data_IF_627322952001
#
_entry.id   IF_627322952001
#
_cell.length_a   1.000
_cell.length_b   1.000
_cell.length_c   1.000
_cell.angle_alpha   90.00
_cell.angle_beta   90.00
_cell.angle_gamma   90.00
#
_symmetry.space_group_name_H-M   'P 1'
#
loop_
_entity.id
_entity.type
_entity.pdbx_description
1 polymer ?
#
# COMPACT_ATOMS: atom_id res chain seq x y z
N UNK A 1 41.89 -1.14 -8.35
CA UNK A 1 40.96 -1.04 -7.94
C UNK A 1 40.38 0.43 -7.21
N UNK A 2 39.64 1.41 -7.89
CA UNK A 2 39.81 2.48 -7.19
C UNK A 2 38.50 2.50 -6.23
N UNK A 3 38.46 2.05 -5.07
CA UNK A 3 37.76 2.13 -4.06
C UNK A 3 36.91 3.56 -3.54
N UNK A 4 36.44 3.92 -4.48
CA UNK A 4 35.01 5.36 -4.51
C UNK A 4 34.44 4.98 -3.41
N UNK A 5 35.22 5.37 -1.56
CA UNK A 5 33.37 5.24 -0.83
C UNK A 5 32.48 6.01 -0.90
N UNK A 6 31.64 5.84 -1.75
CA UNK A 6 30.31 6.39 -1.58
C UNK A 6 29.70 6.61 -0.20
N UNK A 7 29.58 7.79 0.32
CA UNK A 7 28.77 8.40 1.32
C UNK A 7 27.56 8.80 0.73
N UNK A 8 26.57 7.59 1.43
CA UNK A 8 25.03 8.03 0.79
C UNK A 8 24.71 8.31 2.04
N UNK A 9 23.41 9.18 2.40
CA UNK A 9 23.09 9.59 2.87
C UNK A 9 21.75 8.79 3.27
N UNK A 10 21.23 8.97 4.44
CA UNK A 10 20.49 7.57 5.26
C UNK A 10 19.44 7.98 5.76
N UNK A 11 17.86 7.87 5.20
CA UNK A 11 17.25 8.57 6.01
C UNK A 11 16.50 7.94 7.34
N UNK A 12 15.78 8.62 8.24
CA UNK A 12 15.67 8.34 9.32
C UNK A 12 14.76 6.82 9.45
N UNK A 13 14.05 6.58 8.17
CA UNK A 13 13.07 4.98 8.30
C UNK A 13 14.63 3.66 7.95
N UNK A 14 15.18 3.86 7.26
CA UNK A 14 16.03 3.02 6.53
C UNK A 14 16.98 2.93 7.82
N UNK A 15 17.43 4.05 8.53
CA UNK A 15 18.09 3.68 9.83
C UNK A 15 17.89 2.94 10.75
N UNK A 16 16.33 3.41 10.96
CA UNK A 16 15.68 2.74 12.20
C UNK A 16 16.05 1.00 11.79
N UNK A 17 15.67 0.63 10.69
CA UNK A 17 15.46 -0.58 9.82
C UNK A 17 16.61 -1.11 9.89
N UNK A 18 18.02 -0.40 10.23
CA UNK A 18 18.94 -1.22 10.10
C UNK A 18 19.55 -1.20 11.22
N UNK A 19 19.37 -0.60 12.43
CA UNK A 19 18.73 -0.91 14.18
C UNK A 19 18.26 -1.93 14.08
N UNK A 20 17.32 -2.01 13.77
CA UNK A 20 16.41 -3.69 14.06
C UNK A 20 16.83 -4.57 13.62
N UNK A 21 17.68 -4.30 12.81
CA UNK A 21 18.36 -5.85 12.31
C UNK A 21 19.67 -5.90 12.56
N UNK A 22 20.41 -5.13 13.41
CA UNK A 22 21.57 -5.46 14.18
C UNK A 22 21.05 -5.35 15.61
N UNK A 23 20.08 -5.65 15.90
CA UNK A 23 19.63 -5.89 17.34
C UNK A 23 20.01 -4.51 18.00
N UNK A 24 19.93 -3.72 17.72
CA UNK A 24 20.22 -2.13 18.40
C UNK A 24 18.95 -1.22 18.84
N UNK A 25 18.49 -0.92 20.46
CA UNK A 25 17.54 -0.19 20.63
C UNK A 25 17.59 0.76 20.13
N UNK A 26 16.18 1.07 19.27
CA UNK A 26 16.44 2.76 18.72
C UNK A 26 16.36 3.90 19.79
N UNK A 27 16.25 3.85 21.17
CA UNK A 27 16.29 5.03 22.36
C UNK A 27 17.79 4.96 22.71
N UNK A 28 17.95 3.62 22.39
CA UNK A 28 20.02 3.50 23.02
C UNK A 28 20.66 4.08 22.21
N UNK A 29 20.47 4.47 20.80
CA UNK A 29 21.05 5.30 19.37
C UNK A 29 20.51 6.22 20.04
N UNK A 30 19.58 6.55 19.96
CA UNK A 30 18.80 8.25 20.04
C UNK A 30 19.73 8.79 21.10
N UNK A 31 19.88 8.29 22.41
CA UNK A 31 20.16 8.67 23.17
C UNK A 31 21.95 8.83 23.41
N UNK A 32 22.70 7.81 22.67
CA UNK A 32 23.93 8.59 22.56
C UNK A 32 24.05 9.50 21.34
N UNK A 33 23.35 10.04 20.50
CA UNK A 33 23.19 11.00 19.24
C UNK A 33 22.99 12.37 20.43
N UNK A 34 22.88 12.62 21.19
CA UNK A 34 23.10 13.77 22.26
C UNK A 34 24.59 13.88 22.51
N UNK A 35 25.28 13.01 22.59
CA UNK A 35 26.80 13.55 22.95
C UNK A 35 27.64 14.05 21.56
N UNK A 36 27.99 15.17 21.72
CA UNK A 36 29.48 15.66 20.42
C UNK A 36 30.10 14.56 19.75
N UNK A 37 30.53 13.55 20.13
CA UNK A 37 31.03 12.45 19.58
C UNK A 37 30.03 10.73 19.13
N UNK A 38 28.89 11.35 19.03
CA UNK A 38 27.89 10.18 18.89
C UNK A 38 27.99 9.65 17.35
N UNK A 39 28.09 10.68 16.13
CA UNK A 39 28.30 9.61 15.01
C UNK A 39 29.90 8.95 14.88
N UNK A 40 31.22 9.76 15.20
CA UNK A 40 31.73 8.48 15.26
C UNK A 40 31.26 7.11 16.14
N UNK A 41 30.86 7.13 17.59
CA UNK A 41 30.87 6.15 18.11
C UNK A 41 29.70 5.01 17.34
N UNK A 42 28.73 5.92 17.31
CA UNK A 42 27.79 4.82 16.25
C UNK A 42 28.03 4.63 14.90
N UNK A 43 28.88 4.51 14.24
CA UNK A 43 29.31 4.46 13.18
C UNK A 43 30.23 3.29 13.45
N UNK A 44 31.33 3.32 14.74
CA UNK A 44 31.74 2.45 15.04
C UNK A 44 30.67 1.15 15.41
N UNK A 45 30.40 1.46 16.20
CA UNK A 45 29.50 0.18 16.77
C UNK A 45 28.45 -0.79 15.44
N UNK A 46 28.18 0.45 14.74
CA UNK A 46 27.27 -0.25 13.25
C UNK A 46 28.48 -1.07 12.40
N UNK A 47 29.54 0.07 12.19
CA UNK A 47 30.54 -1.10 11.48
C UNK A 47 30.88 -2.47 11.78
N UNK A 48 31.08 -2.16 13.33
CA UNK A 48 31.60 -3.54 14.01
C UNK A 48 30.40 -4.86 13.74
N UNK A 49 29.23 -4.10 14.50
CA UNK A 49 27.79 -5.25 14.00
C UNK A 49 27.57 -5.47 12.78
N UNK A 50 27.85 -4.83 11.62
CA UNK A 50 27.63 -5.59 10.56
C UNK A 50 28.84 -6.42 10.14
N UNK A 51 30.12 -6.22 10.28
CA UNK A 51 31.51 -7.00 10.34
C UNK A 51 31.28 -8.57 11.17
N UNK A 52 30.66 -8.53 11.93
CA UNK A 52 30.39 -9.88 12.59
C UNK A 52 28.94 -10.51 12.26
N UNK A 53 28.25 -10.12 11.10
CA UNK A 53 26.69 -10.10 10.69
C UNK A 53 27.19 -10.84 9.83
N UNK A 54 26.76 -12.46 9.02
CA UNK A 54 27.03 -12.57 8.15
C UNK A 54 25.59 -13.10 6.95
N UNK A 55 24.47 -11.98 7.81
CA UNK A 55 23.63 -11.93 7.29
C UNK A 55 23.29 -10.94 5.61
N UNK A 56 22.75 -10.97 4.49
CA UNK A 56 22.36 -10.57 3.62
C UNK A 56 21.33 -9.55 3.57
N UNK A 57 21.95 -7.99 3.25
CA UNK A 57 20.45 -6.99 3.35
C UNK A 57 20.52 -6.42 2.01
N UNK A 58 19.52 -6.06 1.51
CA UNK A 58 18.76 -5.33 0.74
C UNK A 58 18.58 -3.82 0.55
N UNK A 59 19.47 -3.23 0.35
CA UNK A 59 19.27 -2.05 0.43
C UNK A 59 18.80 -0.90 -0.47
N UNK A 60 17.39 -0.52 -0.51
CA UNK A 60 17.02 0.63 -1.40
C UNK A 60 17.36 1.92 -1.43
N UNK A 61 17.37 2.68 -2.33
CA UNK A 61 18.15 3.76 -2.53
C UNK A 61 17.49 4.43 -3.53
N UNK A 62 17.67 5.83 -3.81
CA UNK A 62 16.65 7.22 -4.31
C UNK A 62 17.53 8.05 -4.56
N UNK A 63 17.92 8.87 -5.52
CA UNK A 63 18.67 9.92 -5.72
C UNK A 63 19.69 10.35 -4.54
N UNK A 64 20.71 9.35 -4.55
CA UNK A 64 21.95 9.03 -3.44
C UNK A 64 21.55 8.71 -2.00
N UNK A 65 20.56 8.66 -2.08
CA UNK A 65 19.73 8.38 -0.55
C UNK A 65 19.30 7.04 -0.59
N UNK A 66 19.85 6.15 0.53
CA UNK A 66 19.15 5.10 1.66
C UNK A 66 18.24 5.25 2.26
N UNK A 67 16.56 3.98 1.12
CA UNK A 67 15.18 4.27 1.72
C UNK A 67 15.13 3.60 2.67
N UNK A 68 15.55 2.70 2.49
CA UNK A 68 15.35 1.44 3.22
C UNK A 68 16.41 0.40 3.53
N UNK A 69 16.78 -0.42 4.30
CA UNK A 69 17.34 -1.49 4.62
C UNK A 69 16.15 -2.67 4.96
N UNK A 70 16.25 -3.59 4.08
CA UNK A 70 15.55 -4.95 3.66
C UNK A 70 16.21 -5.86 3.72
N UNK A 71 15.20 -7.44 4.38
CA UNK A 71 16.27 -9.03 4.08
C UNK A 71 16.32 -9.14 2.94
N UNK A 72 17.56 -9.93 2.51
CA UNK A 72 17.67 -10.50 1.20
C UNK A 72 16.27 -11.02 0.61
N UNK A 73 15.40 -11.60 1.43
CA UNK A 73 14.46 -12.43 0.93
C UNK A 73 12.80 -11.23 0.58
N UNK A 74 13.58 -9.94 0.61
CA UNK A 74 12.23 -8.88 0.20
C UNK A 74 12.11 -8.90 -1.70
N UNK A 75 10.47 -9.14 -1.57
CA UNK A 75 10.42 -9.43 -2.92
C UNK A 75 10.26 -7.66 -3.82
N UNK A 76 10.83 -7.35 -4.45
CA UNK A 76 11.03 -6.14 -5.24
C UNK A 76 10.14 -5.56 -5.78
N UNK A 77 9.12 -5.18 -5.48
CA UNK A 77 8.05 -4.48 -6.31
C UNK A 77 7.71 -3.14 -6.72
N UNK A 78 8.09 -2.74 -7.61
CA UNK A 78 8.19 -0.97 -7.60
C UNK A 78 7.10 -0.51 -7.63
N UNK A 79 6.99 0.85 -7.19
CA UNK A 79 5.80 2.16 -8.01
C UNK A 79 5.56 1.78 -8.50
N UNK A 80 6.84 2.61 -9.83
CA UNK A 80 6.45 2.65 -10.88
C UNK A 80 5.39 1.44 -11.81
N UNK A 81 6.28 -0.02 -11.48
CA UNK A 81 5.53 -0.70 -12.20
C UNK A 81 3.91 -1.18 -12.24
N UNK A 82 3.40 -1.23 -10.63
CA UNK A 82 2.34 -1.06 -9.94
C UNK A 82 1.28 0.12 -10.48
N UNK A 83 1.95 1.17 -10.78
CA UNK A 83 1.41 2.47 -11.35
C UNK A 83 1.03 2.15 -12.81
N UNK A 84 1.82 1.79 -13.98
CA UNK A 84 1.63 1.78 -15.24
C UNK A 84 1.05 0.21 -15.13
N UNK A 85 0.73 -0.34 -14.84
CA UNK A 85 0.23 -1.83 -14.55
C UNK A 85 -1.70 -1.68 -14.55
N UNK A 86 -1.48 -0.59 -13.33
CA UNK A 86 -3.22 -0.31 -12.86
C UNK A 86 -3.40 0.69 -13.45
N UNK A 87 -3.12 1.93 -13.99
CA UNK A 87 -2.93 2.86 -15.28
C UNK A 87 -3.96 2.15 -16.31
N UNK A 88 -2.99 1.39 -17.33
CA UNK A 88 -3.51 0.52 -18.12
C UNK A 88 -4.88 -0.43 -18.20
N UNK A 89 -4.67 -1.32 -17.13
CA UNK A 89 -6.21 -2.07 -16.20
C UNK A 89 -7.48 -1.02 -16.06
N UNK A 90 -7.06 0.50 -15.67
CA UNK A 90 -8.41 1.30 -15.43
C UNK A 90 -8.77 1.56 -16.76
N UNK A 91 -8.10 1.89 -17.83
CA UNK A 91 -8.41 2.61 -19.51
C UNK A 91 -9.34 0.98 -19.82
N UNK A 92 -8.68 -0.15 -19.67
CA UNK A 92 -9.37 -1.18 -20.22
C UNK A 92 -10.74 -1.39 -19.45
N UNK A 93 -10.87 -0.95 -18.41
CA UNK A 93 -12.11 -1.30 -17.52
C UNK A 93 -13.13 0.32 -17.68
N UNK A 94 -12.51 1.55 -18.11
CA UNK A 94 -13.05 2.55 -17.98
C UNK A 94 -13.36 3.18 -16.92
N UNK A 95 -12.10 2.96 -16.13
CA UNK A 95 -12.28 3.42 -15.04
C UNK A 95 -11.29 4.88 -14.58
N UNK A 96 -11.55 5.84 -13.84
CA UNK A 96 -11.01 6.94 -13.79
C UNK A 96 -10.49 6.98 -12.30
N UNK A 97 -8.94 7.69 -12.60
CA UNK A 97 -7.98 7.63 -11.71
C UNK A 97 -8.31 8.93 -10.82
N UNK A 98 -9.16 8.69 -9.53
CA UNK A 98 -9.43 10.10 -8.62
C UNK A 98 -8.43 10.55 -7.92
N UNK A 99 -7.25 9.64 -7.34
CA UNK A 99 -6.33 10.00 -6.37
C UNK A 99 -5.19 9.66 -6.18
N UNK A 100 -3.66 10.11 -6.04
CA UNK A 100 -3.06 9.26 -6.12
C UNK A 100 -1.93 9.82 -5.58
N UNK A 101 -0.81 9.16 -4.58
CA UNK A 101 -0.13 9.93 -3.65
C UNK A 101 1.17 9.11 -3.02
N UNK A 102 1.95 9.75 -3.02
CA UNK A 102 3.07 8.99 -2.34
C UNK A 102 3.67 9.64 -1.05
N UNK A 103 4.54 8.73 -0.27
CA UNK A 103 4.68 8.73 1.12
C UNK A 103 6.11 8.42 1.50
N UNK A 104 6.48 8.74 2.78
CA UNK A 104 7.71 8.18 2.72
C UNK A 104 8.85 8.54 1.93
N UNK A 105 8.96 9.85 1.54
CA UNK A 105 10.02 9.93 0.05
C UNK A 105 9.82 9.04 -0.93
N UNK A 106 8.66 9.30 -1.27
CA UNK A 106 8.58 8.26 -2.48
C UNK A 106 8.32 6.23 -2.21
N UNK A 107 8.86 6.04 -0.69
CA UNK A 107 8.89 4.41 -0.18
C UNK A 107 7.42 4.08 -0.48
N UNK A 108 6.46 4.78 -0.53
CA UNK A 108 4.77 4.23 -0.34
C UNK A 108 3.90 5.03 -1.64
N UNK A 109 3.34 4.35 -2.47
CA UNK A 109 2.55 4.37 -3.09
C UNK A 109 0.99 3.95 -2.78
N UNK A 110 0.08 5.09 -3.53
CA UNK A 110 -1.15 4.62 -3.41
C UNK A 110 -2.11 5.40 -4.01
N UNK A 111 -2.76 4.67 -5.10
CA UNK A 111 -3.91 5.38 -5.95
C UNK A 111 -5.44 4.74 -5.80
N UNK A 112 -6.09 5.59 -5.97
CA UNK A 112 -7.63 5.23 -6.11
C UNK A 112 -8.80 5.80 -7.87
N UNK A 113 -8.87 4.77 -7.51
CA UNK A 113 -10.13 4.46 -9.17
C UNK A 113 -11.05 3.94 -8.96
N UNK A 114 -12.45 4.93 -9.85
CA UNK A 114 -13.38 4.91 -9.49
C UNK A 114 -14.17 4.36 -10.74
N UNK A 115 -15.00 3.69 -11.65
CA UNK A 115 -15.98 3.58 -12.74
C UNK A 115 -17.22 4.74 -12.17
N UNK A 116 -17.32 6.09 -12.87
CA UNK A 116 -18.73 6.83 -12.63
C UNK A 116 -19.84 6.39 -13.76
N UNK A 117 -19.72 5.40 -14.47
CA UNK A 117 -20.58 5.10 -15.59
C UNK A 117 -21.40 3.92 -14.34
N UNK A 118 -20.74 2.73 -14.00
CA UNK A 118 -21.38 2.45 -13.34
C UNK A 118 -21.92 2.78 -11.66
N UNK A 119 -23.33 3.13 -11.78
CA UNK A 119 -23.99 3.56 -10.49
C UNK A 119 -24.70 2.48 -10.03
N UNK A 120 -24.76 2.73 -8.56
CA UNK A 120 -26.16 2.04 -7.77
C UNK A 120 -26.23 2.98 -6.53
N UNK A 121 -27.81 3.05 -6.31
CA UNK A 121 -28.37 3.63 -5.13
C UNK A 121 -28.55 3.06 -4.70
N UNK A 122 -28.62 3.31 -3.15
CA UNK A 122 -28.83 3.00 -1.84
C UNK A 122 -29.95 3.68 -1.39
N UNK A 123 -31.13 2.84 -1.50
CA UNK A 123 -32.92 3.01 -0.80
C UNK A 123 -32.48 3.66 0.91
N UNK A 124 -32.52 4.96 0.90
CA UNK A 124 -32.61 5.61 2.56
C UNK A 124 -33.63 6.22 2.63
N UNK A 125 -34.86 5.94 3.74
CA UNK A 125 -35.53 6.93 3.76
C UNK A 125 -35.14 7.84 4.77
N UNK A 126 -33.88 8.42 5.10
CA UNK A 126 -33.08 9.68 5.44
C UNK A 126 -33.18 10.32 4.07
N UNK A 127 -33.75 11.69 3.96
CA UNK A 127 -33.17 12.80 3.54
C UNK A 127 -32.09 13.05 4.20
N UNK A 128 -30.72 13.04 2.92
CA UNK A 128 -29.95 14.02 3.41
C UNK A 128 -29.82 15.87 3.16
N UNK A 129 -29.95 16.31 4.03
CA UNK A 129 -29.94 17.49 3.73
C UNK A 129 -28.30 17.43 4.37
N UNK A 130 -27.38 18.43 3.32
CA UNK A 130 -26.11 18.55 3.03
C UNK A 130 -26.04 19.75 4.17
N UNK A 131 -26.97 20.69 4.64
CA UNK A 131 -26.58 21.52 5.47
C UNK A 131 -25.74 22.99 4.75
N UNK A 132 -26.11 23.73 5.25
CA UNK A 132 -26.18 25.38 4.33
C UNK A 132 -24.21 25.59 4.89
N UNK A 133 -23.69 24.98 3.48
CA UNK A 133 -21.71 24.93 3.18
C UNK A 133 -21.26 24.49 3.09
N UNK A 134 -21.73 23.16 2.53
CA UNK A 134 -20.81 21.84 1.97
C UNK A 134 -21.34 21.65 0.23
N UNK A 135 -21.77 22.73 -0.59
CA UNK A 135 -21.71 22.87 -2.55
C UNK A 135 -20.49 21.70 -2.65
N UNK A 136 -20.45 20.20 -2.82
CA UNK A 136 -19.87 19.91 -3.40
C UNK A 136 -20.35 19.73 -4.62
N UNK A 137 -18.90 19.67 -5.45
CA UNK A 137 -19.29 19.98 -7.04
C UNK A 137 -19.85 18.65 -7.70
N UNK A 138 -20.27 17.79 -7.00
CA UNK A 138 -20.36 16.07 -7.25
C UNK A 138 -21.85 15.75 -6.88
N UNK A 139 -22.50 16.80 -6.18
CA UNK A 139 -24.17 16.11 -5.37
C UNK A 139 -25.04 16.63 -6.33
N UNK A 140 -25.68 16.17 -6.78
CA UNK A 140 -27.19 16.10 -7.60
C UNK A 140 -28.27 15.54 -6.23
N UNK A 141 -29.25 15.92 -6.08
CA UNK A 141 -30.44 15.90 -5.22
C UNK A 141 -30.86 14.94 -5.09
N UNK A 142 -30.51 13.62 -5.75
CA UNK A 142 -31.06 12.20 -6.15
C UNK A 142 -30.10 11.41 -4.92
N UNK A 143 -30.74 11.08 -4.19
CA UNK A 143 -30.61 9.75 -3.83
C UNK A 143 -28.95 9.52 -3.22
N UNK A 144 -28.98 8.40 -2.23
CA UNK A 144 -27.47 8.14 -1.60
C UNK A 144 -26.93 6.99 -3.05
N UNK A 145 -26.04 7.87 -3.78
CA UNK A 145 -25.30 7.06 -5.02
C UNK A 145 -23.77 6.85 -4.83
N UNK A 146 -23.68 5.20 -5.16
CA UNK A 146 -22.35 4.79 -4.82
C UNK A 146 -21.75 4.24 -6.37
N UNK A 147 -20.79 4.35 -6.41
CA UNK A 147 -19.73 4.10 -7.66
C UNK A 147 -18.83 2.85 -7.06
N UNK A 148 -18.42 1.78 -8.22
CA UNK A 148 -17.39 0.98 -7.67
C UNK A 148 -16.17 1.89 -7.72
N UNK A 149 -14.86 1.46 -6.75
CA UNK A 149 -14.05 2.05 -6.38
C UNK A 149 -12.58 0.79 -6.19
N UNK A 150 -11.62 1.50 -6.70
CA UNK A 150 -10.53 0.20 -5.93
C UNK A 150 -9.54 1.23 -5.26
N UNK A 151 -8.94 0.95 -4.13
CA UNK A 151 -7.64 1.28 -3.80
C UNK A 151 -6.22 0.59 -4.08
N UNK A 152 -5.44 0.85 -4.58
CA UNK A 152 -4.08 -0.03 -5.02
C UNK A 152 -2.99 0.74 -4.26
N UNK A 153 -2.31 -0.06 -3.27
CA UNK A 153 -0.87 0.81 -2.92
C UNK A 153 0.05 -0.34 -2.65
N UNK A 154 1.15 0.42 -2.53
CA UNK A 154 2.73 -0.41 -2.37
C UNK A 154 3.61 0.04 -1.34
N UNK A 155 4.47 -0.81 -0.98
CA UNK A 155 5.47 -0.02 -0.01
C UNK A 155 6.69 -0.24 -0.85
N UNK A 156 7.64 0.26 -1.19
CA UNK A 156 9.44 -0.12 -1.79
C UNK A 156 9.77 -0.11 -0.47
N UNK A 157 9.56 0.41 0.70
CA UNK A 157 10.45 0.03 1.99
C UNK A 157 9.96 -0.40 3.05
N UNK A 158 9.16 -2.00 2.69
CA UNK A 158 8.83 -2.83 3.89
C UNK A 158 7.70 -2.22 5.11
N UNK A 159 7.24 -0.85 4.75
CA UNK A 159 6.15 -0.37 5.34
C UNK A 159 4.94 -0.83 4.80
N UNK A 160 5.05 -1.57 4.29
CA UNK A 160 3.46 -2.39 3.82
C UNK A 160 3.23 -3.38 2.68
N UNK A 161 2.81 -3.84 2.08
CA UNK A 161 2.66 -5.07 0.81
C UNK A 161 1.88 -4.20 0.06
N UNK A 162 1.93 -5.12 -1.19
CA UNK A 162 1.24 -4.55 -2.48
C UNK A 162 -0.38 -4.85 -2.49
N UNK A 163 -0.88 -4.18 -2.51
CA UNK A 163 -2.91 -4.51 -2.45
C UNK A 163 -3.43 -3.69 -3.18
N UNK A 164 -4.68 -4.68 -4.02
CA UNK A 164 -5.15 -3.94 -4.64
C UNK A 164 -6.72 -4.33 -3.85
N UNK A 165 -7.52 -3.64 -3.32
CA UNK A 165 -8.80 -3.10 -2.57
C UNK A 165 -9.68 -2.98 -2.93
N UNK A 166 -10.97 -3.77 -3.32
CA UNK A 166 -12.39 -3.57 -4.09
C UNK A 166 -12.67 -2.25 -2.64
N UNK A 167 -13.13 -1.30 -3.29
CA UNK A 167 -13.50 -0.21 -2.52
C UNK A 167 -15.09 0.34 -2.96
N UNK A 168 -16.08 1.24 -2.57
CA UNK A 168 -17.21 2.03 -2.80
C UNK A 168 -17.03 3.32 -2.59
N UNK A 169 -16.84 4.37 -3.54
CA UNK A 169 -16.73 5.49 -3.21
C UNK A 169 -18.76 5.89 -3.13
N UNK A 170 -18.66 6.57 -2.07
CA UNK A 170 -20.10 6.97 -1.86
C UNK A 170 -20.29 8.77 -2.05
N UNK A 171 -20.91 8.91 -3.04
CA UNK A 171 -21.18 9.85 -3.79
C UNK A 171 -21.50 11.48 -2.49
N UNK A 172 -22.51 11.51 -1.41
CA UNK A 172 -22.77 11.84 -0.66
C UNK A 172 -21.45 12.72 0.45
N UNK A 173 -20.67 11.89 0.62
CA UNK A 173 -19.37 12.46 1.50
C UNK A 173 -18.15 12.61 0.86
N UNK A 174 -17.77 11.97 -0.60
CA UNK A 174 -16.78 11.23 -1.24
C UNK A 174 -15.37 10.60 -0.51
N UNK A 175 -16.25 10.08 0.49
CA UNK A 175 -15.95 9.06 1.29
C UNK A 175 -15.54 8.07 0.35
N UNK A 176 -14.04 6.88 0.06
CA UNK A 176 -13.94 5.76 0.21
C UNK A 176 -14.06 4.70 0.96
N UNK A 177 -14.99 3.85 1.02
CA UNK A 177 -15.41 2.48 1.84
C UNK A 177 -14.90 1.57 1.09
N UNK A 178 -13.55 0.65 2.29
CA UNK A 178 -12.91 -0.14 1.89
C UNK A 178 -13.79 -1.70 1.75
N UNK A 179 -14.16 -2.25 0.73
CA UNK A 179 -14.36 -3.55 0.90
C UNK A 179 -13.53 -4.51 1.22
N UNK A 180 -14.03 -5.48 2.00
CA UNK A 180 -13.15 -6.58 2.57
C UNK A 180 -12.59 -7.87 1.58
N UNK A 181 -12.98 -7.68 -0.35
CA UNK A 181 -12.42 -8.59 -0.78
C UNK A 181 -11.37 -7.31 -2.06
N UNK A 182 -10.25 -8.25 -1.80
CA UNK A 182 -9.20 -8.05 -2.71
C UNK A 182 -7.87 -8.67 -2.36
N UNK A 183 -7.00 -8.10 -3.00
CA UNK A 183 -5.64 -8.91 -3.09
C UNK A 183 -4.92 -8.01 -2.29
N UNK A 184 -4.16 -9.43 -1.61
CA UNK A 184 -2.83 -8.61 -0.69
C UNK A 184 -1.62 -9.49 -0.78
N UNK A 185 -0.41 -8.83 -1.61
CA UNK A 185 0.76 -9.27 -1.66
C UNK A 185 1.56 -9.10 -0.84
N UNK A 186 2.32 -10.14 0.45
CA UNK A 186 3.50 -9.56 1.12
C UNK A 186 4.57 -9.59 0.40
N UNK A 187 5.71 -8.47 0.46
CA UNK A 187 6.71 -8.83 0.03
C UNK A 187 7.76 -10.02 0.56
N UNK A 188 7.05 -10.80 1.32
CA UNK A 188 8.08 -12.11 1.40
C UNK A 188 8.26 -12.74 0.23
N UNK A 189 9.80 -12.98 -0.18
CA UNK A 189 10.03 -13.85 -0.94
C UNK A 189 9.63 -15.44 -0.80
N UNK A 190 9.37 -16.32 -1.58
CA UNK A 190 8.86 -17.37 -1.19
C UNK A 190 10.26 -18.15 -0.68
N UNK A 191 9.80 -19.06 0.33
CA UNK A 191 10.87 -20.01 1.08
C UNK A 191 11.49 -20.81 -0.58
N UNK A 192 12.60 -20.19 -0.87
CA UNK A 192 13.74 -21.33 -0.93
C UNK A 192 14.77 -21.20 0.81
N UNK A 193 14.88 -22.27 0.94
CA UNK A 193 15.74 -22.12 2.14
C UNK A 193 17.18 -21.59 1.75
N UNK A 194 17.40 -21.14 2.40
CA UNK A 194 19.36 -20.75 1.83
C UNK A 194 19.99 -21.93 2.15
N UNK A 195 19.69 -22.35 3.18
CA UNK A 195 20.30 -23.94 3.55
C UNK A 195 20.86 -25.11 2.43
N UNK A 196 19.62 -24.69 1.92
CA UNK A 196 19.77 -25.83 0.79
C UNK A 196 20.55 -25.38 -0.74
N UNK A 197 21.11 -24.23 -0.34
CA UNK A 197 22.03 -23.67 -1.84
C UNK A 197 21.41 -23.36 -2.77
N UNK A 198 20.19 -23.26 -2.99
CA UNK A 198 19.22 -23.47 -4.47
C UNK A 198 19.08 -21.50 -4.19
N UNK A 199 19.59 -20.90 -5.41
CA UNK A 199 19.45 -19.51 -5.74
C UNK A 199 18.55 -19.47 -6.67
N UNK A 200 17.52 -18.93 -6.30
CA UNK A 200 16.18 -18.35 -7.50
C UNK A 200 16.91 -17.55 -8.49
N UNK A 201 16.51 -17.69 -9.49
CA UNK A 201 17.28 -17.29 -10.69
C UNK A 201 16.12 -15.70 -10.86
N UNK A 202 17.02 -14.72 -11.88
CA UNK A 202 16.50 -13.70 -12.18
C UNK A 202 14.84 -13.71 -12.81
N UNK A 203 15.28 -14.99 -13.90
CA UNK A 203 14.15 -15.31 -14.84
C UNK A 203 12.72 -15.62 -13.59
N UNK A 204 12.88 -16.61 -12.77
CA UNK A 204 12.27 -16.75 -11.21
C UNK A 204 11.36 -15.83 -11.05
N UNK A 205 12.45 -15.09 -10.28
CA UNK A 205 11.96 -14.03 -9.65
C UNK A 205 10.86 -12.96 -10.07
N UNK A 206 11.13 -12.53 -12.29
CA UNK A 206 10.39 -11.59 -12.88
C UNK A 206 9.33 -12.47 -13.01
N UNK A 207 9.01 -13.88 -13.38
CA UNK A 207 7.54 -14.52 -13.60
C UNK A 207 7.02 -13.99 -12.10
N UNK A 208 7.67 -14.45 -11.53
CA UNK A 208 6.63 -14.18 -9.52
C UNK A 208 5.97 -13.02 -9.64
N UNK A 209 6.88 -12.14 -10.17
CA UNK A 209 6.31 -10.13 -10.22
C UNK A 209 5.81 -9.97 -11.34
N UNK A 210 5.42 -10.72 -12.62
CA UNK A 210 4.60 -10.98 -13.47
C UNK A 210 2.93 -11.53 -12.60
N UNK A 211 3.50 -12.43 -11.92
CA UNK A 211 1.86 -13.47 -11.31
C UNK A 211 1.48 -12.02 -10.34
N UNK A 212 2.47 -11.36 -9.40
CA UNK A 212 1.51 -10.58 -8.42
C UNK A 212 0.83 -9.25 -9.68
N UNK A 213 1.71 -8.72 -10.63
CA UNK A 213 0.70 -7.99 -11.66
C UNK A 213 -0.56 -8.19 -12.22
N UNK A 214 -0.61 -9.75 -12.61
CA UNK A 214 -2.09 -10.17 -13.13
C UNK A 214 -3.30 -10.10 -12.02
N UNK A 215 -2.58 -10.76 -10.84
CA UNK A 215 -3.43 -10.59 -9.51
C UNK A 215 -3.91 -9.18 -9.23
N UNK A 216 -2.99 -7.97 -9.36
CA UNK A 216 -3.70 -6.75 -9.35
C UNK A 216 -4.67 -6.52 -10.48
N UNK A 217 -4.44 -6.63 -11.59
CA UNK A 217 -4.97 -6.49 -12.93
C UNK A 217 -6.09 -7.48 -12.61
N UNK A 218 -6.35 -8.65 -12.11
CA UNK A 218 -7.73 -9.14 -11.52
C UNK A 218 -8.57 -8.76 -10.55
N UNK A 219 -8.06 -8.08 -9.51
CA UNK A 219 -8.59 -7.55 -8.85
C UNK A 219 -9.49 -6.08 -9.19
N UNK A 220 -8.44 -5.29 -9.99
CA UNK A 220 -9.09 -4.19 -10.70
C UNK A 220 -9.98 -4.56 -11.70
N UNK A 221 -10.42 -5.26 -12.27
CA UNK A 221 -11.18 -6.14 -13.06
C UNK A 221 -12.52 -6.50 -12.19
N UNK A 222 -12.34 -7.06 -11.33
CA UNK A 222 -13.25 -7.34 -10.72
C UNK A 222 -13.91 -6.51 -10.07
N UNK A 223 -13.29 -5.84 -9.02
CA UNK A 223 -13.64 -4.01 -8.47
C UNK A 223 -15.05 -3.61 -9.37
N UNK A 224 -14.70 -3.68 -11.21
CA UNK A 224 -15.36 -2.79 -11.50
C UNK A 224 -16.42 -4.00 -12.76
N UNK A 225 -16.60 -5.05 -11.99
CA UNK A 225 -17.92 -5.88 -12.37
C UNK A 225 -19.24 -5.06 -12.45
N UNK A 226 -19.65 -5.01 -13.20
CA UNK A 226 -21.63 -4.31 -12.72
C UNK A 226 -22.01 -5.56 -11.99
N UNK A 227 -21.89 -7.25 -12.12
CA UNK A 227 -22.30 -7.94 -11.54
C UNK A 227 -22.79 -8.01 -10.03
N UNK A 228 -21.15 -7.97 -9.96
CA UNK A 228 -21.22 -8.00 -8.57
C UNK A 228 -21.10 -6.91 -7.75
N UNK A 229 -20.88 -5.42 -8.47
CA UNK A 229 -21.32 -3.96 -7.50
C UNK A 229 -22.21 -4.20 -7.56
N UNK A 230 -23.63 -4.44 -8.60
CA UNK A 230 -25.50 -4.21 -8.38
C UNK A 230 -25.82 -5.14 -6.92
N UNK A 231 -25.13 -6.78 -7.10
CA UNK A 231 -25.26 -7.47 -5.83
C UNK A 231 -24.88 -6.64 -4.74
N UNK A 232 -23.68 -6.12 -4.33
CA UNK A 232 -23.60 -5.36 -3.13
C UNK A 232 -24.18 -4.30 -2.69
N UNK A 233 -24.84 -3.49 -3.74
CA UNK A 233 -25.97 -2.34 -3.72
C UNK A 233 -27.49 -3.58 -3.14
N UNK A 234 -27.83 -3.83 -3.43
CA UNK A 234 -28.53 -4.89 -3.27
C UNK A 234 -28.57 -5.53 -2.24
N UNK A 235 -27.02 -5.47 -1.29
CA UNK A 235 -27.74 -6.09 -0.01
C UNK A 235 -27.78 -5.21 1.20
N UNK A 236 -26.88 -3.67 0.40
CA UNK A 236 -26.89 -3.05 1.35
C UNK A 236 -28.39 -2.59 1.36
N UNK A 237 -29.19 -2.21 0.31
CA UNK A 237 -30.85 -2.06 0.05
C UNK A 237 -31.44 -3.20 1.04
N UNK A 238 -30.68 -4.01 1.35
CA UNK A 238 -31.79 -5.09 1.77
C UNK A 238 -31.32 -4.94 3.94
N UNK A 239 -30.23 -4.54 4.13
CA UNK A 239 -29.68 -4.17 5.31
C UNK A 239 -30.55 -2.82 5.95
N UNK A 240 -30.99 -1.82 4.75
CA UNK A 240 -31.75 -0.70 5.22
C UNK A 240 -33.29 -1.12 5.56
N UNK A 241 -33.30 -2.07 5.52
CA UNK A 241 -34.93 -2.71 5.91
C UNK A 241 -34.63 -3.11 7.16
N UNK A 242 -33.73 -3.67 7.77
CA UNK A 242 -33.39 -4.33 9.03
C UNK A 242 -33.71 -3.30 9.75
N UNK A 243 -34.78 -3.68 10.66
CA UNK A 243 -34.70 -2.47 12.07
C UNK A 243 -34.30 -3.14 13.11
N UNK A 244 -33.50 -2.56 13.77
CA UNK A 244 -32.96 -2.60 15.10
C UNK A 244 -33.66 -2.69 16.24
N UNK A 245 -34.00 -3.34 16.95
CA UNK A 245 -35.28 -3.45 18.06
C UNK A 245 -34.64 -2.71 19.33
N UNK A 246 -33.46 -3.36 19.48
CA UNK A 246 -32.82 -2.66 20.62
C UNK A 246 -31.63 -2.32 20.31
N UNK A 247 -30.96 -1.58 20.32
CA UNK A 247 -29.72 -0.84 19.29
C UNK A 247 -28.88 -0.73 20.45
N UNK A 248 -28.91 -0.56 22.07
CA UNK A 248 -28.18 -0.84 23.24
C UNK A 248 -27.23 -2.19 23.45
N UNK A 249 -28.05 -3.29 22.62
CA UNK A 249 -27.48 -4.39 23.37
C UNK A 249 -26.54 -4.73 21.93
N UNK A 250 -26.05 -4.32 21.02
CA UNK A 250 -25.30 -4.27 20.08
C UNK A 250 -23.94 -3.88 20.00
N UNK A 251 -24.04 -3.58 21.35
CA UNK A 251 -22.57 -2.45 21.46
C UNK A 251 -21.70 -3.94 22.38
#
# INVERSE_FOLDING_TARGET
VNDRKASLEMNRSAYVQLLNRLDIPTRFADKVSGDKHAPEVRSMLVRELLNRDDRKFLVRTLNGKVRAVLSDRYKILDNSDLFFQSAEKFKEVNAQMWQARLWNDGGGFEMFATAQHIAGEVKTDRTFDPGDGWQSRWYGTEGDVHNPAVRVSNSETGQGGCNANLSILRRVCANFCVWTDGVSVIHAGGHISADDGLLMSDETRQKENELVWLKVRDAIATAFDEGKFRAYIDRLNDCTKDVIEEPIKVV
#
